data_IF_614328800397
#
_entry.id   IF_614328800397
#
_cell.length_a   1.000
_cell.length_b   1.000
_cell.length_c   1.000
_cell.angle_alpha   90.00
_cell.angle_beta   90.00
_cell.angle_gamma   90.00
#
_symmetry.space_group_name_H-M   'P 1'
#
loop_
_entity.id
_entity.type
_entity.pdbx_description
1 polymer ?
#
# COMPACT_ATOMS: atom_id res chain seq x y z
N UNK A 1 54.37 28.13 42.52
CA UNK A 1 54.35 27.07 41.63
C UNK A 1 53.57 25.70 42.02
N UNK A 2 53.34 25.21 43.29
CA UNK A 2 52.76 24.35 43.53
C UNK A 2 51.51 23.86 43.35
N UNK A 3 50.75 25.13 43.84
CA UNK A 3 48.95 25.35 43.27
C UNK A 3 48.86 25.24 41.51
N UNK A 4 49.49 25.94 41.40
CA UNK A 4 49.40 26.10 39.28
C UNK A 4 49.95 24.45 38.72
N UNK A 5 50.77 23.54 39.09
CA UNK A 5 50.94 22.36 39.07
C UNK A 5 49.86 21.52 39.47
N UNK A 6 49.13 21.64 40.49
CA UNK A 6 47.95 20.90 40.80
C UNK A 6 46.82 20.94 40.47
N UNK A 7 46.62 22.39 39.70
CA UNK A 7 45.37 23.03 39.10
C UNK A 7 45.21 22.02 37.60
N UNK A 8 46.71 22.44 37.00
CA UNK A 8 47.19 22.09 35.24
C UNK A 8 47.15 20.53 35.61
N UNK A 9 47.70 19.49 36.20
CA UNK A 9 47.50 18.55 36.77
C UNK A 9 46.06 17.65 36.52
N UNK A 10 45.09 18.40 37.66
CA UNK A 10 43.86 18.30 37.34
C UNK A 10 42.71 18.38 36.12
N UNK A 11 43.58 19.62 35.59
CA UNK A 11 42.41 19.65 34.30
C UNK A 11 43.02 18.81 32.96
N UNK A 12 44.40 18.22 33.12
CA UNK A 12 44.62 17.19 32.25
C UNK A 12 44.23 16.11 32.60
N UNK A 13 43.79 15.97 33.60
CA UNK A 13 43.25 14.51 34.36
C UNK A 13 41.94 14.77 33.73
N UNK A 14 40.88 15.77 33.72
CA UNK A 14 39.66 15.90 33.62
C UNK A 14 39.73 15.81 32.00
N UNK A 15 40.54 16.31 31.17
CA UNK A 15 40.02 16.58 29.96
C UNK A 15 41.07 15.06 29.39
N UNK A 16 41.56 14.59 30.19
CA UNK A 16 41.64 12.80 29.58
C UNK A 16 40.48 12.15 29.69
N UNK A 17 39.64 12.12 30.69
CA UNK A 17 38.75 11.30 31.42
C UNK A 17 37.43 11.65 29.81
N UNK A 18 37.45 13.26 29.94
CA UNK A 18 36.41 13.42 28.57
C UNK A 18 36.66 12.90 27.85
N UNK A 19 37.74 12.89 26.74
CA UNK A 19 38.27 12.16 25.37
C UNK A 19 37.96 11.15 25.58
N UNK A 20 38.75 10.14 26.92
CA UNK A 20 38.36 8.91 26.72
C UNK A 20 36.60 8.60 26.63
N UNK A 21 35.63 9.39 27.76
CA UNK A 21 34.02 8.97 27.40
C UNK A 21 33.88 9.53 25.78
N UNK A 22 34.31 10.14 25.01
CA UNK A 22 34.15 10.31 24.19
C UNK A 22 34.48 9.59 22.92
N UNK A 23 35.85 9.08 23.10
CA UNK A 23 36.18 7.97 22.65
C UNK A 23 35.01 6.61 22.47
N UNK A 24 35.05 6.40 23.68
CA UNK A 24 33.94 5.08 24.30
C UNK A 24 32.70 4.80 23.32
N UNK A 25 32.31 6.80 23.47
CA UNK A 25 30.60 6.34 22.88
C UNK A 25 30.53 7.03 21.28
N UNK A 26 31.78 7.90 20.74
CA UNK A 26 31.71 7.47 19.38
C UNK A 26 32.00 6.45 18.68
N UNK A 27 32.71 5.25 19.21
CA UNK A 27 32.76 4.22 18.34
C UNK A 27 31.48 3.24 18.70
N UNK A 28 30.38 3.80 17.89
CA UNK A 28 29.75 2.72 17.43
C UNK A 28 29.96 1.80 16.15
N UNK A 29 30.83 0.69 16.60
CA UNK A 29 31.24 -0.34 15.42
C UNK A 29 29.63 -0.56 15.12
N UNK A 30 29.13 -0.15 14.17
CA UNK A 30 28.38 -1.16 13.06
C UNK A 30 29.09 -2.36 12.97
N UNK A 31 28.03 -3.32 13.91
CA UNK A 31 28.56 -4.83 13.93
C UNK A 31 27.07 -5.48 12.82
N UNK A 32 28.26 -5.75 12.00
CA UNK A 32 27.37 -6.55 10.91
C UNK A 32 27.38 -8.17 11.54
N UNK A 33 25.93 -8.12 11.65
CA UNK A 33 25.57 -9.97 12.20
C UNK A 33 25.09 -10.46 10.63
N UNK A 34 25.26 -11.83 10.96
CA UNK A 34 25.19 -12.57 10.11
C UNK A 34 24.18 -13.75 10.12
N UNK A 35 23.15 -14.56 9.73
CA UNK A 35 22.14 -15.53 10.05
C UNK A 35 21.94 -16.31 9.34
N UNK A 36 21.69 -17.68 9.32
CA UNK A 36 21.39 -18.54 8.62
C UNK A 36 20.18 -18.34 8.31
N UNK A 37 19.38 -18.36 9.47
CA UNK A 37 18.39 -18.31 9.31
C UNK A 37 17.70 -17.64 10.74
N UNK A 38 16.10 -16.76 10.26
CA UNK A 38 15.50 -15.97 11.41
C UNK A 38 14.42 -16.32 11.23
N UNK A 39 13.68 -16.69 12.74
CA UNK A 39 12.36 -17.02 13.39
C UNK A 39 11.97 -15.99 14.12
N UNK A 40 11.27 -14.62 13.89
CA UNK A 40 10.79 -13.94 14.17
C UNK A 40 9.43 -13.45 14.10
N UNK A 41 8.59 -12.62 14.89
CA UNK A 41 7.44 -12.05 15.29
C UNK A 41 7.21 -10.79 14.04
N UNK A 42 8.24 -9.73 13.99
CA UNK A 42 8.35 -8.56 13.12
C UNK A 42 10.06 -8.22 13.09
N UNK A 43 10.15 -8.05 11.96
CA UNK A 43 11.47 -7.28 11.46
C UNK A 43 10.94 -5.41 10.80
N UNK A 44 11.59 -4.42 11.59
CA UNK A 44 11.88 -3.22 10.81
C UNK A 44 12.99 -2.68 10.41
N UNK A 45 12.76 -2.47 9.21
CA UNK A 45 14.04 -1.97 8.12
C UNK A 45 13.74 0.02 8.97
N UNK A 46 15.17 0.36 9.11
CA UNK A 46 14.94 1.36 9.81
C UNK A 46 16.15 2.62 9.55
N UNK A 47 15.99 4.17 9.17
CA UNK A 47 17.30 5.09 9.04
C UNK A 47 17.70 5.20 10.35
N UNK A 48 19.05 5.69 9.84
CA UNK A 48 19.79 6.44 11.59
C UNK A 48 19.14 7.35 12.06
N UNK A 49 18.25 7.85 11.80
CA UNK A 49 17.08 9.05 12.90
C UNK A 49 16.11 7.70 13.11
N UNK A 50 15.60 6.74 13.01
CA UNK A 50 14.55 5.90 13.70
C UNK A 50 13.07 5.80 12.36
N UNK A 51 13.58 6.53 11.01
CA UNK A 51 12.45 6.48 10.40
C UNK A 51 12.11 5.22 10.12
N UNK A 52 11.38 4.02 10.13
CA UNK A 52 10.86 2.95 9.11
C UNK A 52 10.80 3.22 7.73
N UNK A 53 11.28 2.53 7.19
CA UNK A 53 11.20 2.48 5.53
C UNK A 53 10.36 0.94 5.12
N UNK A 54 10.67 -0.67 5.96
CA UNK A 54 10.31 -1.83 5.92
C UNK A 54 9.91 -1.88 6.97
N UNK A 55 8.81 -2.04 6.90
CA UNK A 55 7.70 -3.67 8.27
C UNK A 55 7.59 -4.76 7.85
N UNK A 56 8.15 -5.95 8.12
CA UNK A 56 7.61 -7.45 8.05
C UNK A 56 7.31 -7.73 9.73
N UNK A 57 5.59 -8.08 9.49
CA UNK A 57 5.16 -8.75 10.35
C UNK A 57 4.15 -9.93 10.14
N UNK A 58 4.28 -10.43 11.00
CA UNK A 58 3.00 -11.53 11.51
C UNK A 58 1.34 -10.78 12.04
N UNK A 59 0.65 -11.38 11.91
CA UNK A 59 -0.95 -11.07 12.78
C UNK A 59 -0.60 -10.64 13.48
N UNK A 60 -0.04 -11.11 14.58
CA UNK A 60 -0.06 -10.14 16.25
C UNK A 60 0.76 -9.41 16.48
N UNK A 61 1.53 -8.98 15.51
CA UNK A 61 2.24 -8.11 15.37
C UNK A 61 2.77 -6.77 14.46
N UNK A 62 1.13 -6.82 13.41
CA UNK A 62 0.92 -5.83 12.39
C UNK A 62 0.57 -4.48 12.85
N UNK A 63 1.36 -3.40 11.99
CA UNK A 63 1.01 -2.27 12.76
C UNK A 63 0.05 -1.75 11.98
N UNK A 64 0.06 -0.43 12.80
CA UNK A 64 -1.06 0.71 12.53
C UNK A 64 -0.55 1.35 11.09
N UNK A 65 -1.33 1.91 10.27
CA UNK A 65 -0.78 2.98 9.31
C UNK A 65 0.13 4.39 10.02
N UNK A 66 0.60 4.58 8.80
CA UNK A 66 1.89 5.32 9.40
C UNK A 66 1.61 7.07 8.32
N UNK A 67 1.93 8.18 9.04
CA UNK A 67 1.74 9.61 8.86
C UNK A 67 2.62 10.19 9.40
N UNK A 68 3.71 11.18 8.32
CA UNK A 68 5.31 11.92 9.14
C UNK A 68 5.08 10.82 10.46
N UNK A 69 5.81 10.11 10.31
CA UNK A 69 6.22 9.06 11.58
C UNK A 69 5.45 8.68 12.33
N UNK A 70 4.07 8.84 12.23
CA UNK A 70 3.10 9.00 13.46
C UNK A 70 2.51 7.55 12.75
N UNK A 71 2.37 6.36 14.28
CA UNK A 71 1.56 5.51 13.55
C UNK A 71 0.43 5.58 13.81
N UNK A 72 -1.15 5.54 13.50
CA UNK A 72 -2.15 5.60 13.54
C UNK A 72 -2.63 4.11 13.61
N UNK A 73 -4.08 3.83 14.86
CA UNK A 73 -4.43 2.52 14.73
C UNK A 73 -5.51 2.18 13.58
N UNK A 74 -5.01 1.05 13.23
CA UNK A 74 -5.79 0.58 12.57
C UNK A 74 -6.83 -0.84 12.77
N UNK A 75 -7.69 -1.27 13.93
CA UNK A 75 -8.43 -2.36 14.38
C UNK A 75 -8.71 -3.41 12.88
N UNK A 76 -9.14 -2.68 11.91
CA UNK A 76 -9.61 -3.37 10.94
C UNK A 76 -8.21 -4.22 9.74
N UNK A 77 -7.07 -3.72 10.34
CA UNK A 77 -5.65 -4.57 10.01
C UNK A 77 -5.48 -5.67 10.62
N UNK A 78 -6.07 -5.67 11.47
CA UNK A 78 -5.66 -6.95 12.79
C UNK A 78 -5.83 -8.16 12.19
N UNK A 79 -6.00 -8.40 10.96
CA UNK A 79 -6.27 -10.16 10.67
C UNK A 79 -5.52 -10.48 9.34
N UNK A 80 -4.52 -9.59 8.97
CA UNK A 80 -3.31 -9.85 8.11
C UNK A 80 -2.15 -9.84 8.89
N UNK A 81 -1.21 -10.73 7.73
CA UNK A 81 0.46 -10.82 7.73
C UNK A 81 0.66 -9.95 6.57
N UNK A 82 2.17 -9.49 6.95
CA UNK A 82 3.00 -9.00 5.57
C UNK A 82 4.02 -7.70 5.58
N UNK A 83 3.67 -7.20 4.72
CA UNK A 83 4.74 -5.73 4.85
C UNK A 83 4.41 -4.37 4.57
N UNK A 84 4.91 -3.59 5.02
CA UNK A 84 4.43 -2.11 5.09
C UNK A 84 5.89 -1.46 4.56
N UNK A 85 5.42 -0.51 3.67
CA UNK A 85 6.38 -0.03 2.64
C UNK A 85 6.08 2.12 3.24
N UNK A 86 7.47 2.22 3.78
CA UNK A 86 7.27 3.78 4.29
C UNK A 86 8.29 4.44 3.52
N UNK A 87 7.63 5.36 3.22
CA UNK A 87 8.83 7.12 2.35
C UNK A 87 9.71 7.78 3.14
N UNK A 88 10.15 8.25 2.76
CA UNK A 88 11.43 9.58 3.77
C UNK A 88 10.33 10.20 4.61
N UNK A 89 9.35 10.80 4.44
CA UNK A 89 8.22 11.16 5.47
C UNK A 89 8.02 10.55 6.59
N UNK A 90 8.31 9.31 6.52
CA UNK A 90 7.43 8.72 7.47
C UNK A 90 6.69 7.94 7.17
N UNK A 91 5.82 8.13 6.19
CA UNK A 91 4.58 7.92 5.79
C UNK A 91 4.30 7.14 4.67
N UNK A 92 3.23 5.47 5.19
CA UNK A 92 2.65 4.43 4.63
C UNK A 92 2.61 4.78 2.92
N UNK A 93 3.15 3.92 2.17
CA UNK A 93 3.30 4.34 0.41
C UNK A 93 2.97 3.32 -0.07
N UNK A 94 2.03 1.87 0.55
CA UNK A 94 1.71 0.94 -0.30
C UNK A 94 2.25 -0.82 0.72
N UNK A 95 2.08 -1.54 0.48
CA UNK A 95 2.71 -2.75 1.13
C UNK A 95 2.17 -4.18 0.44
N UNK A 96 2.44 -5.03 1.10
CA UNK A 96 1.84 -6.99 0.86
C UNK A 96 1.07 -6.81 2.08
N UNK A 97 -0.15 -7.38 2.02
CA UNK A 97 -1.25 -7.95 3.09
C UNK A 97 -1.55 -9.54 2.37
N UNK A 98 -1.12 -10.13 3.61
CA UNK A 98 -2.26 -11.20 2.94
C UNK A 98 -2.56 -12.37 4.26
N UNK A 99 -3.94 -13.12 4.39
CA UNK A 99 -4.60 -13.77 4.94
C UNK A 99 -4.64 -14.79 4.11
N UNK A 100 -5.36 -15.94 4.82
CA UNK A 100 -5.62 -17.36 4.34
C UNK A 100 -6.14 -18.36 5.35
N UNK A 101 -7.55 -18.84 5.65
CA UNK A 101 -7.69 -19.38 6.36
C UNK A 101 -9.47 -20.21 6.50
N UNK A 102 -9.75 -20.99 7.43
CA UNK A 102 -10.93 -21.77 7.25
C UNK A 102 -11.54 -21.19 8.03
N UNK A 103 -12.79 -20.15 7.83
CA UNK A 103 -13.81 -19.15 8.64
C UNK A 103 -14.66 -20.58 10.11
N UNK A 104 -14.79 -20.38 11.26
CA UNK A 104 -15.68 -21.36 12.01
C UNK A 104 -16.62 -21.66 10.95
N UNK A 105 -17.43 -21.40 9.97
CA UNK A 105 -18.52 -22.17 9.73
C UNK A 105 -17.90 -22.95 8.12
N UNK A 106 -16.35 -23.05 8.02
CA UNK A 106 -16.02 -24.17 6.98
C UNK A 106 -15.87 -23.10 5.91
N UNK A 107 -16.01 -21.94 6.02
CA UNK A 107 -15.87 -21.40 4.25
C UNK A 107 -14.43 -20.62 4.29
N UNK A 108 -13.96 -20.94 2.71
CA UNK A 108 -12.26 -20.27 2.64
C UNK A 108 -12.46 -18.40 2.64
N UNK A 109 -11.32 -18.31 3.40
CA UNK A 109 -11.24 -16.56 4.00
C UNK A 109 -9.74 -16.47 3.06
N UNK A 110 -9.41 -15.93 1.74
CA UNK A 110 -8.05 -16.48 1.34
C UNK A 110 -8.16 -14.53 0.54
N UNK A 111 -6.98 -14.00 0.66
CA UNK A 111 -6.31 -13.06 0.13
C UNK A 111 -5.16 -12.56 -0.11
N UNK A 112 -4.50 -11.63 -0.77
CA UNK A 112 -2.99 -11.33 -0.97
C UNK A 112 -3.85 -9.84 -1.79
N UNK A 113 -2.86 -8.63 -1.13
CA UNK A 113 -3.02 -7.25 -1.85
C UNK A 113 -1.48 -6.91 -1.26
N UNK A 114 -0.52 -6.89 -2.53
CA UNK A 114 0.33 -5.81 -3.01
C UNK A 114 -0.16 -4.61 -3.58
N UNK A 115 0.22 -3.17 -2.81
CA UNK A 115 0.28 -2.57 -3.98
C UNK A 115 1.22 -1.60 -3.17
N UNK A 116 1.44 0.00 -4.52
CA UNK A 116 2.30 0.66 -4.60
C UNK A 116 1.08 2.06 -4.85
N UNK A 117 1.45 3.05 -3.37
CA UNK A 117 0.45 4.25 -3.26
C UNK A 117 1.72 5.63 -4.44
N UNK A 118 0.30 5.90 -4.56
CA UNK A 118 0.77 7.21 -5.01
C UNK A 118 1.72 8.48 -3.83
N UNK A 119 2.45 9.40 -4.13
CA UNK A 119 2.97 9.86 -3.20
C UNK A 119 2.08 10.80 -2.25
N UNK A 120 1.68 10.55 -1.30
CA UNK A 120 0.72 10.92 -0.67
C UNK A 120 -0.82 11.07 -0.53
N UNK A 121 -1.00 9.55 -1.91
CA UNK A 121 -2.50 9.16 -1.89
C UNK A 121 -2.28 7.77 -2.01
N UNK A 122 -3.38 7.26 -2.52
CA UNK A 122 -3.40 6.01 -2.32
C UNK A 122 -2.96 5.12 -3.95
N UNK A 123 -3.59 3.77 -4.31
CA UNK A 123 -3.06 2.96 -4.44
C UNK A 123 -2.78 2.89 -6.45
N UNK A 124 -1.91 3.63 -6.94
CA UNK A 124 -1.60 3.28 -8.28
C UNK A 124 -1.41 2.76 -8.86
N UNK A 125 -0.70 1.30 -8.18
CA UNK A 125 -0.35 0.13 -8.58
C UNK A 125 -0.93 -1.03 -7.68
N UNK A 126 -1.78 -2.29 -8.14
CA UNK A 126 -2.53 -3.37 -7.00
C UNK A 126 -2.12 -4.26 -7.99
N UNK A 127 -1.54 -5.39 -7.11
CA UNK A 127 -1.84 -7.05 -7.48
C UNK A 127 -2.61 -7.66 -6.88
N UNK A 128 -3.78 -8.31 -6.75
CA UNK A 128 -4.82 -8.68 -6.36
C UNK A 128 -5.12 -9.82 -5.99
N UNK A 129 -5.22 -10.74 -4.92
CA UNK A 129 -6.09 -11.85 -5.11
C UNK A 129 -6.62 -11.75 -3.95
N UNK A 130 -8.34 -12.43 -4.33
CA UNK A 130 -9.42 -12.73 -3.56
C UNK A 130 -9.67 -14.05 -3.65
N UNK A 131 -10.20 -15.04 -2.68
CA UNK A 131 -10.79 -16.06 -2.79
C UNK A 131 -11.42 -16.38 -1.78
N UNK A 132 -13.13 -17.16 -1.94
CA UNK A 132 -13.82 -17.51 -1.41
C UNK A 132 -14.56 -18.89 -2.29
N UNK A 133 -15.40 -19.59 -0.84
CA UNK A 133 -16.06 -21.09 -1.70
C UNK A 133 -16.35 -21.01 -3.34
N UNK A 134 -16.91 -19.58 -3.26
CA UNK A 134 -17.85 -19.28 -4.53
C UNK A 134 -17.01 -18.52 -5.99
N UNK A 135 -16.07 -17.83 -5.58
CA UNK A 135 -14.95 -17.47 -6.28
C UNK A 135 -13.48 -17.71 -5.98
N UNK A 136 -12.64 -17.23 -7.17
CA UNK A 136 -11.47 -16.86 -6.91
C UNK A 136 -10.90 -16.00 -7.96
N UNK A 137 -10.63 -14.83 -7.55
CA UNK A 137 -10.27 -13.65 -8.40
C UNK A 137 -8.99 -13.06 -8.16
N UNK A 138 -7.83 -13.01 -9.17
CA UNK A 138 -6.41 -12.56 -9.12
C UNK A 138 -6.31 -11.63 -10.34
N UNK A 139 -6.13 -10.12 -9.91
CA UNK A 139 -5.91 -9.17 -10.94
C UNK A 139 -4.89 -8.00 -10.53
N UNK A 140 -4.37 -7.45 -11.58
CA UNK A 140 -3.15 -6.28 -11.52
C UNK A 140 -4.17 -4.94 -12.27
N UNK A 141 -4.04 -4.47 -11.21
CA UNK A 141 -4.56 -2.63 -11.52
C UNK A 141 -3.44 -1.71 -11.72
N UNK A 142 -3.69 -0.58 -12.76
CA UNK A 142 -3.04 0.56 -13.45
C UNK A 142 -4.26 2.11 -12.58
N UNK A 143 -4.11 2.47 -11.52
CA UNK A 143 -4.68 3.61 -11.38
C UNK A 143 -4.34 5.11 -11.48
N UNK A 144 -5.56 5.99 -12.18
CA UNK A 144 -4.84 7.30 -12.40
C UNK A 144 -5.19 8.16 -11.03
N UNK A 145 -4.38 7.90 -9.91
CA UNK A 145 -4.75 8.86 -8.61
C UNK A 145 -4.69 10.03 -8.90
N UNK A 146 -5.92 10.97 -8.53
CA UNK A 146 -5.52 12.09 -8.17
C UNK A 146 -3.94 12.38 -7.98
N UNK A 147 -3.53 13.87 -7.69
CA UNK A 147 -2.47 14.72 -6.89
C UNK A 147 -3.10 14.71 -5.81
N UNK A 148 -2.15 14.57 -4.53
CA UNK A 148 -2.44 14.77 -3.49
C UNK A 148 -3.14 16.69 -3.20
N UNK A 149 -2.53 17.76 -4.06
CA UNK A 149 -2.87 19.20 -3.91
C UNK A 149 -4.07 18.82 -4.27
N UNK A 150 -4.89 18.32 -5.56
CA UNK A 150 -6.45 18.35 -5.87
C UNK A 150 -7.05 17.59 -5.09
N UNK A 151 -6.78 16.35 -4.53
CA UNK A 151 -7.55 15.65 -3.65
C UNK A 151 -6.40 15.32 -2.14
N UNK A 152 -6.77 15.37 -0.91
CA UNK A 152 -5.80 15.11 -0.23
C UNK A 152 -6.51 13.73 0.42
N UNK A 153 -5.92 13.40 1.38
CA UNK A 153 -6.62 12.13 2.21
C UNK A 153 -7.31 12.44 3.13
N UNK A 154 -7.26 14.15 3.88
CA UNK A 154 -8.71 14.39 4.49
C UNK A 154 -9.73 14.86 3.59
N UNK A 155 -9.30 14.88 2.23
CA UNK A 155 -10.78 15.13 1.45
C UNK A 155 -11.53 13.82 1.55
N UNK A 156 -10.56 12.79 0.93
CA UNK A 156 -11.32 11.32 1.26
C UNK A 156 -11.98 10.84 2.03
N UNK A 157 -11.37 11.27 3.55
CA UNK A 157 -12.08 10.82 4.83
C UNK A 157 -13.47 11.76 4.99
N UNK A 158 -13.20 12.97 3.72
CA UNK A 158 -14.43 13.96 4.43
C UNK A 158 -15.41 13.04 3.42
N UNK A 159 -15.04 13.18 2.19
CA UNK A 159 -16.07 12.46 1.21
C UNK A 159 -16.69 11.27 1.48
N UNK A 160 -15.95 10.32 2.33
CA UNK A 160 -16.66 9.33 2.63
C UNK A 160 -18.07 9.73 4.20
N UNK A 161 -17.76 10.77 4.58
CA UNK A 161 -18.44 10.69 5.86
C UNK A 161 -19.56 12.13 4.87
N UNK A 162 -19.42 12.45 4.25
CA UNK A 162 -20.44 13.33 3.34
C UNK A 162 -21.36 12.30 2.68
N UNK A 163 -21.26 11.06 2.31
CA UNK A 163 -21.77 10.25 1.90
C UNK A 163 -22.30 9.46 2.05
N UNK A 164 -21.53 9.25 3.47
CA UNK A 164 -22.56 8.33 4.61
C UNK A 164 -23.79 9.43 5.20
N UNK A 165 -23.86 10.46 5.06
CA UNK A 165 -25.11 10.79 5.66
C UNK A 165 -26.30 10.88 4.55
N UNK A 166 -26.06 11.10 3.24
CA UNK A 166 -26.84 10.71 2.57
C UNK A 166 -27.71 9.37 2.22
N UNK A 167 -28.72 9.63 1.78
CA UNK A 167 -30.16 8.19 2.04
C UNK A 167 -28.83 7.44 0.37
N UNK A 168 -29.05 5.92 0.56
CA UNK A 168 -28.35 5.18 -0.47
C UNK A 168 -28.59 5.78 -2.28
N UNK A 169 -29.77 6.22 -2.44
CA UNK A 169 -29.83 6.04 -3.98
C UNK A 169 -29.10 7.51 -3.89
N UNK A 170 -28.89 8.99 -3.48
CA UNK A 170 -28.43 9.80 -3.43
C UNK A 170 -26.67 9.78 -3.43
N UNK A 171 -26.05 8.78 -2.74
CA UNK A 171 -24.48 8.41 -2.97
C UNK A 171 -24.01 8.39 -4.04
N UNK A 172 -24.41 7.29 -5.17
CA UNK A 172 -23.92 7.49 -6.10
C UNK A 172 -23.86 8.21 -6.99
N UNK A 173 -24.75 9.72 -7.17
CA UNK A 173 -25.00 11.11 -7.22
C UNK A 173 -23.68 11.68 -6.90
N UNK A 174 -23.52 11.71 -5.83
CA UNK A 174 -22.32 12.25 -5.23
C UNK A 174 -20.72 11.55 -5.63
N UNK A 175 -20.76 10.25 -5.33
CA UNK A 175 -19.59 10.08 -6.35
C UNK A 175 -19.39 10.23 -7.47
N UNK A 176 -20.69 9.79 -8.31
CA UNK A 176 -20.23 10.32 -9.74
C UNK A 176 -19.47 11.53 -10.06
N UNK A 177 -20.36 12.73 -9.05
CA UNK A 177 -19.98 14.18 -9.32
C UNK A 177 -18.93 14.25 -9.18
N UNK A 178 -17.81 13.59 -7.90
CA UNK A 178 -16.51 13.48 -7.58
C UNK A 178 -15.51 12.79 -8.72
N UNK A 179 -16.12 12.45 -9.04
CA UNK A 179 -15.21 11.10 -10.07
C UNK A 179 -15.23 12.36 -11.83
N UNK A 180 -16.55 12.91 -11.82
CA UNK A 180 -16.62 13.99 -12.97
C UNK A 180 -15.94 15.29 -12.80
N UNK A 181 -15.58 15.45 -11.71
CA UNK A 181 -14.72 16.75 -11.21
C UNK A 181 -13.05 16.43 -10.93
N UNK A 182 -12.88 15.00 -10.98
CA UNK A 182 -11.34 14.53 -11.33
C UNK A 182 -10.89 14.43 -10.02
N UNK A 183 -11.98 14.34 -8.64
CA UNK A 183 -11.42 14.05 -7.27
C UNK A 183 -11.24 13.16 -6.87
N UNK A 184 -11.74 11.74 -7.53
CA UNK A 184 -11.27 10.63 -7.21
C UNK A 184 -10.40 9.52 -8.14
N UNK A 185 -10.04 8.33 -7.74
CA UNK A 185 -9.08 7.52 -8.05
C UNK A 185 -9.49 7.31 -9.60
N UNK A 186 -9.45 7.03 -10.57
CA UNK A 186 -9.86 5.97 -12.37
C UNK A 186 -9.11 4.72 -12.60
N UNK A 187 -9.47 3.96 -12.90
CA UNK A 187 -8.83 2.73 -13.07
C UNK A 187 -8.94 2.84 -14.54
N UNK A 188 -7.40 2.42 -15.02
CA UNK A 188 -7.22 3.37 -16.22
C UNK A 188 -6.78 1.28 -17.40
N UNK A 189 -6.25 0.41 -15.87
CA UNK A 189 -5.82 -0.82 -16.59
C UNK A 189 -6.39 -1.40 -15.59
N UNK A 190 -7.14 -2.70 -15.92
CA UNK A 190 -7.35 -4.13 -15.65
C UNK A 190 -6.84 -4.92 -16.02
N UNK A 191 -6.08 -6.13 -15.52
CA UNK A 191 -5.92 -7.57 -16.28
C UNK A 191 -6.27 -8.37 -15.32
N UNK A 192 -6.96 -9.53 -15.56
CA UNK A 192 -7.31 -10.64 -14.52
C UNK A 192 -8.34 -11.80 -14.90
N UNK A 193 -8.79 -12.83 -14.41
CA UNK A 193 -9.73 -13.39 -14.60
C UNK A 193 -11.16 -13.30 -13.73
N UNK A 194 -12.29 -13.46 -14.60
CA UNK A 194 -13.36 -12.97 -14.33
C UNK A 194 -14.23 -13.91 -13.23
N UNK A 195 -15.29 -13.70 -12.97
CA UNK A 195 -15.92 -14.36 -11.93
C UNK A 195 -16.50 -16.20 -12.43
N UNK A 196 -16.39 -15.77 -14.29
CA UNK A 196 -16.86 -16.54 -14.84
C UNK A 196 -15.77 -18.14 -15.64
N UNK A 197 -14.82 -18.06 -15.20
CA UNK A 197 -13.53 -18.48 -15.28
C UNK A 197 -12.86 -17.98 -16.85
N UNK A 198 -13.23 -17.03 -16.73
CA UNK A 198 -12.63 -16.13 -18.01
C UNK A 198 -11.44 -15.44 -17.79
N UNK A 199 -11.18 -14.86 -18.95
CA UNK A 199 -9.65 -13.99 -18.44
C UNK A 199 -10.32 -12.74 -19.52
N UNK A 200 -9.46 -11.40 -18.51
CA UNK A 200 -9.75 -10.08 -19.44
C UNK A 200 -9.15 -8.77 -19.15
N UNK A 201 -8.16 -8.34 -20.90
CA UNK A 201 -7.78 -7.25 -20.09
C UNK A 201 -8.69 -5.80 -20.41
N UNK A 202 -8.77 -4.64 -19.79
CA UNK A 202 -9.50 -3.87 -20.15
C UNK A 202 -8.88 -2.11 -20.06
N UNK A 203 -8.44 -1.93 -21.37
CA UNK A 203 -8.27 -0.45 -20.80
C UNK A 203 -9.15 0.47 -21.35
N UNK A 204 -9.17 1.10 -20.40
CA UNK A 204 -9.93 2.72 -19.82
C UNK A 204 -9.48 4.31 -20.05
N UNK A 205 -10.87 5.44 -20.55
CA UNK A 205 -10.31 6.44 -21.18
C UNK A 205 -10.57 7.39 -19.66
N UNK A 206 -10.22 8.18 -19.61
CA UNK A 206 -9.94 9.79 -18.59
C UNK A 206 -10.52 9.36 -17.19
N UNK A 207 -11.65 8.89 -17.98
CA UNK A 207 -13.30 9.39 -16.99
C UNK A 207 -13.06 7.61 -16.74
N UNK A 208 -12.29 6.29 -16.60
CA UNK A 208 -12.84 5.29 -16.02
C UNK A 208 -13.18 4.42 -17.19
N UNK A 209 -14.20 4.70 -17.98
CA UNK A 209 -14.80 4.39 -19.20
C UNK A 209 -14.38 3.15 -20.21
N UNK A 210 -14.44 2.16 -20.02
CA UNK A 210 -13.69 1.02 -21.10
C UNK A 210 -13.90 1.73 -22.45
N UNK A 211 -12.55 1.43 -23.23
CA UNK A 211 -12.18 1.29 -24.71
C UNK A 211 -11.68 0.64 -25.48
N UNK A 212 -11.01 -0.55 -24.77
CA UNK A 212 -10.77 -1.66 -25.27
C UNK A 212 -10.78 -2.59 -24.38
N UNK A 213 -11.63 -4.10 -24.94
CA UNK A 213 -11.52 -5.01 -24.09
C UNK A 213 -10.99 -6.10 -25.14
N UNK A 214 -9.86 -6.88 -24.04
CA UNK A 214 -9.52 -7.79 -25.26
C UNK A 214 -9.73 -9.26 -24.05
N UNK A 215 -11.35 -10.05 -24.25
CA UNK A 215 -11.45 -11.21 -23.45
C UNK A 215 -11.53 -12.68 -24.01
N UNK A 216 -11.47 -13.77 -22.99
CA UNK A 216 -11.00 -15.14 -23.54
C UNK A 216 -12.35 -15.78 -22.56
N UNK A 217 -13.37 -16.14 -22.80
CA UNK A 217 -14.26 -16.81 -21.79
C UNK A 217 -14.29 -18.19 -21.49
N UNK A 218 -14.82 -18.54 -20.40
CA UNK A 218 -14.63 -19.84 -19.85
C UNK A 218 -14.45 -21.11 -20.74
N UNK A 219 -15.67 -21.05 -22.08
CA UNK A 219 -15.30 -22.03 -23.45
C UNK A 219 -14.52 -21.71 -24.22
N UNK A 220 -13.36 -20.85 -24.09
CA UNK A 220 -12.28 -20.29 -24.84
C UNK A 220 -12.51 -19.55 -26.24
N UNK A 221 -13.89 -18.84 -25.96
CA UNK A 221 -13.82 -17.56 -27.69
C UNK A 221 -13.07 -16.60 -26.76
N UNK A 222 -12.41 -16.55 -27.83
CA UNK A 222 -11.39 -14.60 -28.10
C UNK A 222 -12.25 -13.99 -28.46
N UNK A 223 -12.22 -12.45 -28.46
CA UNK A 223 -12.50 -11.82 -28.62
C UNK A 223 -12.40 -10.13 -27.90
N UNK A 224 -11.76 -9.54 -28.84
CA UNK A 224 -11.23 -7.94 -29.15
C UNK A 224 -12.59 -6.84 -29.41
N UNK A 225 -12.99 -6.08 -28.29
CA UNK A 225 -13.82 -5.41 -28.54
C UNK A 225 -13.63 -3.82 -28.32
N UNK A 226 -14.20 -2.78 -29.16
CA UNK A 226 -13.86 -1.78 -29.28
C UNK A 226 -15.30 -0.94 -28.64
N UNK A 227 -15.01 -0.21 -27.75
CA UNK A 227 -16.44 0.56 -26.86
C UNK A 227 -16.17 2.38 -27.28
N UNK A 228 -17.86 2.72 -27.74
CA UNK A 228 -17.81 3.75 -27.47
C UNK A 228 -18.17 4.73 -26.38
N UNK A 229 -18.12 5.88 -26.80
CA UNK A 229 -18.33 6.61 -25.26
C UNK A 229 -19.37 6.09 -24.01
N UNK A 230 -20.48 5.41 -25.08
CA UNK A 230 -21.46 4.87 -24.04
C UNK A 230 -21.73 3.61 -23.57
N UNK A 231 -20.41 3.10 -24.20
CA UNK A 231 -19.91 1.68 -23.58
C UNK A 231 -20.73 0.85 -24.85
N UNK A 232 -21.37 1.20 -25.79
CA UNK A 232 -21.92 0.24 -26.97
C UNK A 232 -19.94 -0.52 -28.34
N UNK A 233 -20.62 -1.76 -28.42
CA UNK A 233 -19.87 -2.32 -29.57
C UNK A 233 -19.48 -1.02 -30.82
N UNK A 234 -18.65 -0.92 -31.20
CA UNK A 234 -18.59 -0.17 -32.43
C UNK A 234 -18.01 -1.41 -33.29
N UNK A 235 -17.11 -2.05 -32.81
CA UNK A 235 -16.30 -2.81 -33.53
C UNK A 235 -15.71 -4.25 -32.31
N UNK A 236 -16.29 -5.49 -33.06
CA UNK A 236 -15.49 -6.71 -32.49
C UNK A 236 -14.73 -7.74 -33.35
N UNK A 237 -13.68 -7.85 -33.09
CA UNK A 237 -12.73 -9.19 -33.52
C UNK A 237 -12.89 -10.20 -33.11
N UNK A 238 -13.17 -11.37 -33.78
CA UNK A 238 -13.16 -12.86 -33.06
C UNK A 238 -12.32 -13.70 -33.92
N UNK A 239 -11.39 -14.88 -33.79
CA UNK A 239 -11.00 -15.66 -34.04
C UNK A 239 -11.67 -15.90 -35.79
N UNK A 240 -12.92 -16.03 -35.86
CA UNK A 240 -13.68 -16.62 -36.75
C UNK A 240 -14.00 -16.12 -37.70
N UNK A 241 -13.68 -13.96 -37.61
CA UNK A 241 -14.26 -13.09 -38.46
C UNK A 241 -12.93 -11.89 -38.11
#
# INVERSE_FOLDING_TARGET
MSKIRTFLSGATTMAAALAAVFALTAAKTQKKETFDEITVGRINIVEPDGTKRIIISNKAQFPGDFQQGKEGARPDRRDFAGMLFINEEGTENGGLIQKGSMTADGKISAGLSLTFDRFRQDQTLQLLSDESDAYQATSIKINDVPSFKITSMEDMTRFGAEADKLPAADQRAYWKKLSEEGRLSENRVWLGNIRDKGSMLQLKDAKGRPRLVLRVAADGKAQIQMLDEQGKVLKSIDPAN
#
